data_IF_430398347947
#
_entry.id   IF_430398347947
#
_cell.length_a   1.000
_cell.length_b   1.000
_cell.length_c   1.000
_cell.angle_alpha   90.00
_cell.angle_beta   90.00
_cell.angle_gamma   90.00
#
_symmetry.space_group_name_H-M   'P 1'
#
loop_
_entity.id
_entity.type
_entity.pdbx_description
1 polymer ?
#
# COMPACT_ATOMS: atom_id res chain seq x y z
N UNK A 1 -17.35 2.81 2.46
CA UNK A 1 -17.48 3.09 3.48
C UNK A 1 -17.58 4.73 4.08
N UNK A 2 -18.00 5.32 4.53
CA UNK A 2 -17.88 7.19 4.75
C UNK A 2 -16.94 6.80 5.98
N UNK A 3 -15.43 7.88 5.17
CA UNK A 3 -14.34 8.05 6.36
C UNK A 3 -14.90 9.38 7.78
N UNK A 4 -15.96 9.66 7.43
CA UNK A 4 -16.75 10.67 9.02
C UNK A 4 -17.33 9.89 10.21
N UNK A 5 -17.57 8.66 10.09
CA UNK A 5 -17.60 7.93 11.06
C UNK A 5 -17.22 7.17 12.32
N UNK A 6 -15.74 7.15 11.28
CA UNK A 6 -14.68 6.70 12.38
C UNK A 6 -13.52 7.22 11.83
N UNK A 7 -12.79 7.53 12.29
CA UNK A 7 -11.46 8.13 11.91
C UNK A 7 -10.49 6.80 12.19
N UNK A 8 -10.72 5.79 12.42
CA UNK A 8 -9.64 4.65 12.22
C UNK A 8 -10.57 3.92 10.64
N UNK A 9 -11.53 4.31 9.70
CA UNK A 9 -11.44 4.28 8.31
C UNK A 9 -10.41 4.91 7.35
N UNK A 10 -9.25 5.51 8.10
CA UNK A 10 -8.26 6.07 7.61
C UNK A 10 -6.58 4.71 7.19
N UNK A 11 -7.00 4.00 8.52
CA UNK A 11 -6.24 2.91 7.95
C UNK A 11 -6.51 2.28 7.37
N UNK A 12 -7.89 2.02 6.61
CA UNK A 12 -7.84 0.85 5.68
C UNK A 12 -7.29 1.37 4.41
N UNK A 13 -5.94 2.22 4.57
CA UNK A 13 -5.40 2.15 3.08
C UNK A 13 -5.04 1.11 2.49
N UNK A 14 -5.82 -0.12 1.53
CA UNK A 14 -5.45 -1.39 1.62
C UNK A 14 -4.23 -1.40 0.48
N UNK A 15 -4.48 -0.40 -0.73
CA UNK A 15 -3.64 0.25 -1.47
C UNK A 15 -2.89 1.63 -1.36
N UNK A 16 -2.09 2.00 -1.93
CA UNK A 16 -1.00 3.41 -1.94
C UNK A 16 -0.93 3.47 -3.69
N UNK A 17 -1.29 4.82 -4.28
CA UNK A 17 -0.52 4.85 -5.52
C UNK A 17 0.37 6.34 -5.38
N UNK A 18 1.53 6.09 -6.36
CA UNK A 18 2.57 6.71 -6.01
C UNK A 18 3.16 6.49 -7.39
N UNK A 19 2.95 7.58 -7.98
CA UNK A 19 3.56 7.95 -9.74
C UNK A 19 2.57 6.98 -10.51
N UNK A 20 1.65 6.89 -10.27
CA UNK A 20 1.27 5.75 -11.75
C UNK A 20 1.16 4.01 -11.03
N UNK A 21 2.11 3.80 -10.59
CA UNK A 21 2.26 2.36 -9.85
C UNK A 21 1.32 2.09 -8.58
N UNK A 22 0.87 1.05 -8.54
CA UNK A 22 0.04 0.27 -7.31
C UNK A 22 0.73 -0.18 -6.44
N UNK A 23 0.91 0.02 -5.07
CA UNK A 23 1.51 -0.71 -3.88
C UNK A 23 0.17 -1.26 -3.39
N UNK A 24 0.82 -2.39 -2.77
CA UNK A 24 -0.20 -3.30 -1.80
C UNK A 24 0.80 -2.42 -0.18
N UNK A 25 -0.45 -1.85 0.37
CA UNK A 25 0.16 -1.37 1.70
C UNK A 25 0.80 -2.33 2.89
N UNK A 26 0.30 -3.14 3.15
CA UNK A 26 1.21 -4.17 3.90
C UNK A 26 2.32 -4.85 3.62
N UNK A 27 2.43 -5.04 2.33
CA UNK A 27 3.59 -5.54 1.79
C UNK A 27 4.32 -4.70 0.89
N UNK A 28 4.02 -3.97 0.35
CA UNK A 28 4.86 -2.71 -0.28
C UNK A 28 4.77 -3.12 -1.92
N UNK A 29 4.41 -4.05 -2.29
CA UNK A 29 4.68 -4.85 -3.61
C UNK A 29 3.93 -4.32 -4.46
N UNK A 30 4.20 -3.66 -5.83
CA UNK A 30 3.98 -3.20 -6.90
C UNK A 30 2.74 -4.35 -7.44
N UNK A 31 1.73 -3.65 -7.54
CA UNK A 31 0.81 -4.68 -8.29
C UNK A 31 0.35 -4.07 -9.19
N UNK A 32 0.26 -2.73 -9.84
CA UNK A 32 0.30 -2.54 -11.22
C UNK A 32 0.94 -1.39 -11.47
N UNK A 33 1.23 -1.37 -12.88
CA UNK A 33 0.79 -2.33 -13.84
C UNK A 33 1.51 -3.37 -14.29
N UNK A 34 2.34 -3.87 -13.64
CA UNK A 34 3.53 -4.74 -13.44
C UNK A 34 3.61 -5.03 -12.32
N UNK A 35 3.52 -6.95 -11.86
CA UNK A 35 3.72 -7.39 -10.49
C UNK A 35 4.98 -7.63 -10.36
N UNK A 36 5.14 -7.00 -9.53
CA UNK A 36 6.67 -6.63 -8.83
C UNK A 36 6.75 -6.94 -7.31
N UNK A 37 7.41 -7.77 -6.37
CA UNK A 37 7.74 -8.31 -5.15
C UNK A 37 8.97 -7.11 -5.10
N UNK A 38 8.57 -6.47 -3.87
CA UNK A 38 9.92 -5.73 -3.47
C UNK A 38 11.11 -5.83 -2.51
N UNK A 39 11.87 -5.20 -2.88
CA UNK A 39 13.49 -5.69 -2.10
C UNK A 39 13.31 -5.69 -0.85
N UNK A 40 13.95 -6.63 -0.26
CA UNK A 40 14.30 -6.22 1.06
C UNK A 40 14.66 -4.56 1.66
N UNK A 41 14.34 -4.24 2.92
CA UNK A 41 13.86 -2.90 2.91
C UNK A 41 15.98 -3.12 3.86
N UNK A 42 16.77 -2.44 4.33
CA UNK A 42 17.84 -1.68 4.59
C UNK A 42 17.39 -2.25 5.97
N UNK A 43 16.44 -2.42 6.97
CA UNK A 43 16.52 -2.68 8.42
C UNK A 43 15.47 -4.24 8.80
N UNK A 44 15.43 -5.02 7.38
CA UNK A 44 14.85 -6.39 7.57
C UNK A 44 16.56 -7.48 7.56
N UNK A 45 16.41 -7.48 8.46
CA UNK A 45 18.20 -8.83 8.32
C UNK A 45 16.97 -10.23 8.22
#
# INVERSE_FOLDING_TARGET
>A
KNPLDNIRNSDSIDKVMLNGRLYDAQTMNQIFPDIVARDKFYFEH
#
